data_IF_760534976799
#
_entry.id   IF_760534976799
#
_cell.length_a   1.000
_cell.length_b   1.000
_cell.length_c   1.000
_cell.angle_alpha   90.00
_cell.angle_beta   90.00
_cell.angle_gamma   90.00
#
_symmetry.space_group_name_H-M   'P 1'
#
loop_
_entity.id
_entity.type
_entity.pdbx_description
1 polymer ?
2 polymer ?
3 polymer ?
4 polymer ?
5 non-polymer ?
6 non-polymer ?
7 non-polymer ?
8 non-polymer ?
9 non-polymer ?
10 water ?
#
loop_
_entity_poly.entity_id
_entity_poly.type
_entity_poly.pdbx_seq_one_letter_code
_entity_poly.pdbx_strand_id
2 'polydeoxyribonucleotide' '(DC)(DG)(DG)(DC)(DC)(DT)(DA)(DC)(DG)' ?
3 'polydeoxyribonucleotide' '(DC)(DG)(DT)(DA)(8OG)' ?
4 'polydeoxyribonucleotide' '(DG)(DC)(DC)(DG)' ?
#
# COMPACT_ATOMS: atom_id res chain seq x y z
N UNK A 12 -20.32 3.14 -14.95
CA UNK A 12 -19.09 3.26 -14.07
C UNK A 12 -19.39 4.10 -12.80
N UNK A 13 -19.46 3.44 -11.63
CA UNK A 13 -19.67 4.23 -10.40
C UNK A 13 -18.47 5.10 -10.05
N UNK A 14 -18.71 6.15 -9.28
CA UNK A 14 -17.71 7.19 -9.04
C UNK A 14 -16.60 6.78 -8.06
N UNK A 15 -16.93 5.87 -7.14
CA UNK A 15 -15.99 5.44 -6.10
C UNK A 15 -15.39 4.11 -6.49
N UNK A 16 -14.09 3.94 -6.25
CA UNK A 16 -13.41 2.68 -6.59
C UNK A 16 -13.94 1.48 -5.81
N UNK A 17 -14.48 1.72 -4.62
CA UNK A 17 -15.00 0.61 -3.79
C UNK A 17 -16.34 0.08 -4.27
N UNK A 18 -16.94 0.75 -5.25
CA UNK A 18 -18.20 0.31 -5.87
C UNK A 18 -18.08 -0.55 -7.13
N UNK A 19 -16.86 -0.90 -7.53
CA UNK A 19 -16.65 -1.63 -8.78
C UNK A 19 -15.47 -2.57 -8.58
N UNK A 20 -15.52 -3.76 -9.20
CA UNK A 20 -14.37 -4.66 -9.12
C UNK A 20 -13.22 -4.11 -9.92
N UNK A 21 -12.01 -4.22 -9.35
CA UNK A 21 -10.80 -3.89 -10.09
C UNK A 21 -9.82 -5.02 -9.99
N UNK A 22 -9.62 -5.74 -11.11
CA UNK A 22 -8.71 -6.89 -11.10
C UNK A 22 -7.26 -6.45 -11.12
N UNK A 23 -6.37 -7.36 -10.80
CA UNK A 23 -4.96 -7.03 -10.74
C UNK A 23 -4.40 -6.70 -12.13
N UNK A 24 -4.77 -7.51 -13.11
CA UNK A 24 -4.38 -7.25 -14.51
C UNK A 24 -5.62 -6.87 -15.31
N UNK A 25 -5.40 -6.04 -16.32
CA UNK A 25 -6.53 -5.40 -16.99
C UNK A 25 -6.20 -5.07 -18.46
N UNK A 26 -6.99 -4.20 -19.08
CA UNK A 26 -6.96 -3.98 -20.52
C UNK A 26 -6.51 -2.59 -20.93
N UNK A 27 -6.01 -1.83 -19.97
CA UNK A 27 -5.65 -0.42 -20.20
C UNK A 27 -4.36 -0.07 -19.47
N UNK A 28 -3.44 -1.03 -19.44
CA UNK A 28 -2.24 -0.93 -18.62
C UNK A 28 -1.39 0.30 -18.93
N UNK A 29 -1.13 0.52 -20.21
CA UNK A 29 -0.34 1.68 -20.64
C UNK A 29 -0.97 3.02 -20.27
N UNK A 30 -2.27 3.14 -20.47
CA UNK A 30 -2.99 4.36 -20.15
C UNK A 30 -2.97 4.63 -18.63
N UNK A 31 -3.34 3.62 -17.85
CA UNK A 31 -3.41 3.77 -16.38
C UNK A 31 -2.05 4.18 -15.81
N UNK A 32 -0.96 3.57 -16.34
CA UNK A 32 0.45 3.85 -15.95
C UNK A 32 0.83 5.29 -16.16
N UNK A 33 0.52 5.81 -17.35
CA UNK A 33 0.81 7.20 -17.67
C UNK A 33 0.12 8.15 -16.70
N UNK A 34 -1.15 7.89 -16.41
CA UNK A 34 -1.88 8.71 -15.47
C UNK A 34 -1.25 8.63 -14.07
N UNK A 35 -0.80 7.44 -13.69
CA UNK A 35 -0.15 7.26 -12.41
C UNK A 35 1.19 7.98 -12.29
N UNK A 36 1.92 8.19 -13.39
CA UNK A 36 3.13 9.03 -13.37
C UNK A 36 2.75 10.45 -12.97
N UNK A 37 1.69 10.97 -13.57
CA UNK A 37 1.23 12.31 -13.24
C UNK A 37 0.71 12.41 -11.80
N UNK A 38 0.07 11.34 -11.31
CA UNK A 38 -0.37 11.31 -9.91
C UNK A 38 0.80 11.38 -8.96
N UNK A 39 1.82 10.58 -9.27
CA UNK A 39 3.02 10.49 -8.44
C UNK A 39 3.71 11.85 -8.42
N UNK A 40 3.85 12.45 -9.60
CA UNK A 40 4.43 13.80 -9.72
C UNK A 40 3.70 14.84 -8.90
N UNK A 41 2.37 14.80 -8.94
CA UNK A 41 1.55 15.71 -8.14
C UNK A 41 1.82 15.52 -6.64
N UNK A 42 1.98 14.28 -6.21
CA UNK A 42 2.35 14.00 -4.80
C UNK A 42 3.70 14.60 -4.42
N UNK A 43 4.68 14.50 -5.31
CA UNK A 43 6.00 15.08 -5.03
C UNK A 43 5.96 16.60 -4.86
N UNK A 44 4.96 17.25 -5.45
CA UNK A 44 4.75 18.70 -5.30
C UNK A 44 3.75 19.07 -4.20
N UNK A 45 3.32 18.10 -3.41
CA UNK A 45 2.33 18.31 -2.35
C UNK A 45 0.89 18.59 -2.77
N UNK A 46 0.53 18.28 -4.02
CA UNK A 46 -0.86 18.46 -4.45
C UNK A 46 -1.60 17.14 -4.37
N UNK A 47 -2.12 16.87 -3.18
CA UNK A 47 -2.86 15.64 -2.91
C UNK A 47 -4.15 15.54 -3.73
N UNK A 48 -4.83 16.67 -3.96
CA UNK A 48 -6.04 16.67 -4.80
C UNK A 48 -5.80 16.20 -6.22
N UNK A 49 -4.78 16.76 -6.86
CA UNK A 49 -4.42 16.35 -8.20
C UNK A 49 -3.95 14.88 -8.24
N UNK A 50 -3.15 14.48 -7.25
CA UNK A 50 -2.75 13.06 -7.12
C UNK A 50 -3.99 12.19 -7.09
N UNK A 51 -4.97 12.57 -6.27
CA UNK A 51 -6.18 11.74 -6.14
C UNK A 51 -6.96 11.63 -7.45
N UNK A 52 -7.13 12.76 -8.14
CA UNK A 52 -7.86 12.71 -9.41
C UNK A 52 -7.16 11.82 -10.44
N UNK A 53 -5.84 11.97 -10.59
CA UNK A 53 -5.10 11.16 -11.55
C UNK A 53 -5.12 9.66 -11.14
N UNK A 54 -4.97 9.38 -9.85
CA UNK A 54 -5.13 8.00 -9.37
C UNK A 54 -6.52 7.45 -9.66
N UNK A 55 -7.57 8.25 -9.40
CA UNK A 55 -8.92 7.78 -9.64
C UNK A 55 -9.20 7.54 -11.11
N UNK A 56 -8.73 8.44 -11.98
CA UNK A 56 -8.88 8.28 -13.42
C UNK A 56 -8.14 7.01 -13.88
N UNK A 57 -6.92 6.82 -13.39
CA UNK A 57 -6.19 5.61 -13.74
C UNK A 57 -6.97 4.36 -13.31
N UNK A 58 -7.53 4.41 -12.11
CA UNK A 58 -8.27 3.27 -11.56
C UNK A 58 -9.53 2.94 -12.36
N UNK A 59 -10.22 3.98 -12.82
CA UNK A 59 -11.37 3.78 -13.68
C UNK A 59 -10.99 2.93 -14.92
N UNK A 60 -9.86 3.24 -15.52
CA UNK A 60 -9.41 2.49 -16.69
C UNK A 60 -9.11 1.03 -16.36
N UNK A 61 -8.58 0.79 -15.16
CA UNK A 61 -8.34 -0.58 -14.70
C UNK A 61 -9.62 -1.41 -14.58
N UNK A 62 -10.74 -0.73 -14.31
CA UNK A 62 -12.03 -1.37 -14.10
C UNK A 62 -12.83 -1.62 -15.36
N UNK A 63 -12.36 -1.08 -16.50
CA UNK A 63 -13.04 -1.25 -17.78
C UNK A 63 -12.90 -2.68 -18.29
N UNK A 64 -13.91 -3.17 -19.02
CA UNK A 64 -13.91 -4.56 -19.48
C UNK A 64 -13.10 -4.81 -20.75
N UNK A 65 -12.64 -3.74 -21.41
CA UNK A 65 -11.85 -3.86 -22.63
C UNK A 65 -10.99 -2.61 -22.85
N UNK A 66 -10.08 -2.63 -23.84
CA UNK A 66 -9.24 -1.47 -24.09
C UNK A 66 -9.97 -0.22 -24.57
N UNK A 67 -9.56 0.93 -24.05
CA UNK A 67 -9.96 2.19 -24.65
C UNK A 67 -9.17 2.35 -25.96
N UNK A 68 -9.90 2.47 -27.07
CA UNK A 68 -9.30 2.69 -28.40
C UNK A 68 -9.60 4.06 -29.02
N UNK A 69 -10.65 4.72 -28.56
CA UNK A 69 -11.10 6.00 -29.12
C UNK A 69 -11.46 6.94 -27.98
N UNK A 70 -11.22 8.22 -28.19
CA UNK A 70 -11.46 9.25 -27.18
C UNK A 70 -12.91 9.31 -26.70
N UNK A 71 -13.87 9.00 -27.59
CA UNK A 71 -15.30 9.01 -27.24
C UNK A 71 -15.70 8.01 -26.14
N UNK A 72 -14.90 6.94 -25.97
CA UNK A 72 -15.13 5.96 -24.92
C UNK A 72 -14.89 6.51 -23.49
N UNK A 73 -14.25 7.68 -23.37
CA UNK A 73 -14.11 8.34 -22.06
C UNK A 73 -15.33 9.14 -21.64
N UNK A 74 -16.22 9.42 -22.60
CA UNK A 74 -17.41 10.25 -22.32
C UNK A 74 -18.26 9.63 -21.23
N UNK A 75 -18.56 10.40 -20.20
CA UNK A 75 -19.37 9.92 -19.10
C UNK A 75 -18.61 9.10 -18.06
N UNK A 76 -17.33 8.83 -18.27
CA UNK A 76 -16.53 8.14 -17.22
C UNK A 76 -16.19 9.14 -16.14
N UNK A 77 -16.37 8.75 -14.87
CA UNK A 77 -16.03 9.65 -13.80
C UNK A 77 -14.52 9.87 -13.71
N UNK A 78 -14.14 11.06 -13.29
CA UNK A 78 -12.74 11.48 -13.11
C UNK A 78 -11.96 11.78 -14.37
N UNK A 79 -12.64 11.75 -15.53
CA UNK A 79 -12.05 12.18 -16.78
C UNK A 79 -12.58 13.55 -17.19
N UNK A 80 -11.73 14.55 -17.00
CA UNK A 80 -12.02 15.92 -17.42
C UNK A 80 -11.04 16.28 -18.52
N UNK A 81 -10.83 17.58 -18.71
CA UNK A 81 -10.00 18.05 -19.80
C UNK A 81 -8.57 17.50 -19.77
N UNK A 82 -7.96 17.47 -18.58
CA UNK A 82 -6.54 17.11 -18.45
C UNK A 82 -6.30 15.61 -18.67
N UNK A 83 -7.01 14.77 -17.92
CA UNK A 83 -6.85 13.33 -18.04
C UNK A 83 -7.24 12.84 -19.42
N UNK A 84 -8.29 13.44 -20.01
CA UNK A 84 -8.72 13.09 -21.37
C UNK A 84 -7.67 13.45 -22.40
N UNK A 85 -7.00 14.59 -22.24
CA UNK A 85 -5.91 14.98 -23.14
C UNK A 85 -4.73 14.00 -23.07
N UNK A 86 -4.40 13.55 -21.87
CA UNK A 86 -3.32 12.55 -21.72
C UNK A 86 -3.68 11.30 -22.51
N UNK A 87 -4.90 10.81 -22.36
CA UNK A 87 -5.33 9.59 -23.08
C UNK A 87 -5.33 9.86 -24.59
N UNK A 88 -5.87 11.01 -25.00
CA UNK A 88 -5.92 11.38 -26.42
C UNK A 88 -4.53 11.29 -27.04
N UNK A 89 -3.54 11.91 -26.38
CA UNK A 89 -2.20 11.93 -26.89
C UNK A 89 -1.61 10.54 -26.97
N UNK A 90 -1.88 9.70 -25.97
CA UNK A 90 -1.42 8.31 -26.02
C UNK A 90 -2.08 7.50 -27.15
N UNK A 91 -3.37 7.70 -27.37
CA UNK A 91 -4.11 6.99 -28.42
C UNK A 91 -3.63 7.42 -29.81
N UNK A 92 -3.36 8.71 -29.97
CA UNK A 92 -2.94 9.26 -31.27
C UNK A 92 -1.47 8.99 -31.58
N UNK A 93 -0.57 9.17 -30.62
CA UNK A 93 0.89 9.14 -30.87
C UNK A 93 1.69 8.09 -30.09
N UNK A 94 1.05 7.35 -29.17
CA UNK A 94 1.73 6.35 -28.35
C UNK A 94 2.54 6.89 -27.19
N UNK A 95 2.47 8.21 -27.00
CA UNK A 95 3.26 8.91 -26.00
C UNK A 95 2.52 10.22 -25.65
N UNK A 96 2.64 10.65 -24.39
CA UNK A 96 2.09 11.93 -23.94
C UNK A 96 3.25 12.82 -23.53
N UNK A 97 3.38 13.98 -24.18
CA UNK A 97 4.55 14.80 -23.96
C UNK A 97 4.71 15.24 -22.51
N UNK A 98 3.62 15.55 -21.84
CA UNK A 98 3.68 15.94 -20.42
C UNK A 98 4.25 14.81 -19.57
N UNK A 99 3.76 13.61 -19.82
CA UNK A 99 4.22 12.43 -19.09
C UNK A 99 5.72 12.23 -19.31
N UNK A 100 6.18 12.32 -20.56
CA UNK A 100 7.61 12.13 -20.86
C UNK A 100 8.49 13.22 -20.25
N UNK A 101 8.00 14.45 -20.24
CA UNK A 101 8.69 15.56 -19.59
C UNK A 101 8.87 15.28 -18.10
N UNK A 102 7.81 14.79 -17.45
CA UNK A 102 7.91 14.40 -16.04
C UNK A 102 8.94 13.28 -15.86
N UNK A 103 8.82 12.20 -16.64
CA UNK A 103 9.76 11.07 -16.54
C UNK A 103 11.23 11.48 -16.60
N UNK A 104 11.54 12.37 -17.55
CA UNK A 104 12.88 12.88 -17.81
C UNK A 104 13.42 13.79 -16.71
N UNK A 105 12.52 14.51 -16.03
CA UNK A 105 12.89 15.62 -15.16
C UNK A 105 13.75 15.21 -13.99
N UNK A 106 14.72 16.07 -13.67
CA UNK A 106 15.61 15.84 -12.53
C UNK A 106 14.82 15.79 -11.21
N UNK A 107 13.84 16.69 -11.09
CA UNK A 107 12.95 16.75 -9.92
C UNK A 107 12.23 15.41 -9.69
N UNK A 108 11.56 14.91 -10.71
CA UNK A 108 10.83 13.65 -10.60
C UNK A 108 11.76 12.48 -10.25
N UNK A 109 12.84 12.33 -11.00
CA UNK A 109 13.73 11.19 -10.80
C UNK A 109 14.35 11.18 -9.40
N UNK A 110 14.77 12.34 -8.92
CA UNK A 110 15.41 12.44 -7.61
C UNK A 110 14.41 12.26 -6.48
N UNK A 111 13.25 12.89 -6.60
CA UNK A 111 12.19 12.73 -5.59
C UNK A 111 11.72 11.27 -5.51
N UNK A 112 11.61 10.61 -6.66
CA UNK A 112 11.30 9.18 -6.68
C UNK A 112 12.38 8.35 -5.97
N UNK A 113 13.64 8.61 -6.29
CA UNK A 113 14.76 7.90 -5.68
C UNK A 113 14.79 8.10 -4.17
N UNK A 114 14.68 9.35 -3.74
CA UNK A 114 14.76 9.65 -2.30
C UNK A 114 13.57 9.10 -1.53
N UNK A 115 12.36 9.29 -2.05
CA UNK A 115 11.15 8.77 -1.36
C UNK A 115 11.08 7.23 -1.30
N UNK A 116 11.78 6.53 -2.20
CA UNK A 116 11.92 5.08 -2.10
C UNK A 116 12.63 4.61 -0.86
N UNK A 117 13.46 5.48 -0.29
CA UNK A 117 14.26 5.11 0.86
C UNK A 117 13.32 4.98 2.06
N UNK A 118 13.42 3.85 2.75
CA UNK A 118 12.71 3.64 4.00
C UNK A 118 13.17 4.70 5.03
N UNK A 119 12.24 5.50 5.53
CA UNK A 119 12.55 6.58 6.47
C UNK A 119 12.58 7.98 5.87
N UNK A 120 12.43 8.07 4.54
CA UNK A 120 12.37 9.32 3.82
C UNK A 120 11.00 9.49 3.15
N UNK A 121 10.28 10.56 3.49
CA UNK A 121 9.01 10.88 2.87
C UNK A 121 9.20 12.04 1.92
N UNK A 122 8.08 12.55 1.39
CA UNK A 122 8.14 13.64 0.40
C UNK A 122 8.81 14.89 1.00
N UNK A 123 8.45 15.24 2.24
CA UNK A 123 9.00 16.45 2.88
C UNK A 123 10.51 16.40 3.05
N UNK A 124 11.04 15.26 3.48
CA UNK A 124 12.47 15.11 3.64
C UNK A 124 13.17 15.13 2.28
N UNK A 125 12.63 14.37 1.33
CA UNK A 125 13.17 14.31 -0.03
C UNK A 125 13.26 15.71 -0.68
N UNK A 126 12.18 16.48 -0.52
CA UNK A 126 12.11 17.83 -1.08
C UNK A 126 13.15 18.75 -0.48
N UNK A 127 13.30 18.69 0.85
CA UNK A 127 14.33 19.47 1.54
C UNK A 127 15.73 19.13 1.03
N UNK A 128 16.03 17.84 0.95
CA UNK A 128 17.29 17.39 0.37
C UNK A 128 17.49 17.86 -1.07
N UNK A 129 16.44 17.78 -1.87
CA UNK A 129 16.47 18.25 -3.27
C UNK A 129 16.81 19.74 -3.31
N UNK A 130 16.15 20.52 -2.47
CA UNK A 130 16.39 21.96 -2.38
C UNK A 130 17.80 22.29 -1.91
N UNK A 131 18.37 21.46 -1.04
CA UNK A 131 19.79 21.55 -0.64
C UNK A 131 20.82 21.14 -1.70
N UNK A 132 20.37 20.61 -2.85
CA UNK A 132 21.25 20.24 -3.96
C UNK A 132 21.61 18.78 -4.06
N UNK A 133 21.07 17.95 -3.15
CA UNK A 133 21.39 16.53 -3.12
C UNK A 133 20.61 15.83 -4.23
N UNK A 134 21.24 14.87 -4.90
CA UNK A 134 20.66 14.19 -6.07
C UNK A 134 20.78 12.65 -6.07
N UNK A 135 21.79 12.08 -5.42
CA UNK A 135 22.10 10.65 -5.49
C UNK A 135 22.16 10.01 -4.11
N UNK A 136 22.09 8.68 -4.08
CA UNK A 136 22.20 7.95 -2.83
C UNK A 136 23.57 8.15 -2.18
N UNK A 137 24.63 8.16 -2.99
CA UNK A 137 25.97 8.44 -2.47
C UNK A 137 26.12 9.88 -1.93
N UNK A 138 25.41 10.85 -2.50
CA UNK A 138 25.30 12.19 -1.87
C UNK A 138 24.83 12.09 -0.42
N UNK A 139 23.84 11.23 -0.17
CA UNK A 139 23.29 11.07 1.19
C UNK A 139 24.27 10.34 2.11
N UNK A 140 24.94 9.34 1.57
CA UNK A 140 25.89 8.53 2.33
C UNK A 140 27.11 9.34 2.80
N UNK A 141 27.54 10.32 2.00
CA UNK A 141 28.64 11.23 2.37
C UNK A 141 28.34 12.18 3.54
N UNK A 142 27.06 12.42 3.82
CA UNK A 142 26.64 13.29 4.94
C UNK A 142 25.77 12.52 5.95
N UNK A 143 26.32 11.45 6.57
CA UNK A 143 25.52 10.54 7.38
C UNK A 143 25.06 11.10 8.72
N UNK A 144 25.69 12.18 9.19
CA UNK A 144 25.25 12.90 10.39
C UNK A 144 23.84 13.49 10.25
N UNK A 145 23.46 13.82 9.01
CA UNK A 145 22.12 14.30 8.70
C UNK A 145 21.01 13.23 8.74
N UNK A 146 21.37 11.94 8.82
CA UNK A 146 20.40 10.85 8.69
C UNK A 146 19.91 10.31 10.02
N UNK A 147 18.63 9.99 10.09
CA UNK A 147 18.09 9.27 11.25
C UNK A 147 18.56 7.81 11.18
N UNK A 148 18.46 7.11 12.30
CA UNK A 148 18.82 5.69 12.32
C UNK A 148 17.98 4.87 11.33
N UNK A 149 16.71 5.23 11.20
CA UNK A 149 15.81 4.59 10.26
C UNK A 149 16.26 4.81 8.82
N UNK A 150 16.62 6.05 8.51
CA UNK A 150 17.12 6.39 7.18
C UNK A 150 18.45 5.72 6.88
N UNK A 151 19.31 5.60 7.89
CA UNK A 151 20.56 4.88 7.72
C UNK A 151 20.31 3.43 7.31
N UNK A 152 19.37 2.77 7.98
CA UNK A 152 19.00 1.39 7.63
C UNK A 152 18.38 1.32 6.23
N UNK A 153 17.48 2.26 5.95
CA UNK A 153 16.89 2.37 4.62
C UNK A 153 17.89 2.53 3.51
N UNK A 154 18.93 3.34 3.76
CA UNK A 154 19.96 3.59 2.77
C UNK A 154 20.90 2.39 2.64
N UNK A 155 21.32 1.80 3.74
CA UNK A 155 22.16 0.58 3.71
C UNK A 155 21.51 -0.55 2.93
N UNK A 156 20.21 -0.75 3.18
CA UNK A 156 19.47 -1.85 2.58
C UNK A 156 18.73 -1.52 1.29
N UNK A 157 18.95 -0.32 0.76
CA UNK A 157 18.16 0.17 -0.38
C UNK A 157 18.19 -0.77 -1.57
N UNK A 158 19.38 -1.30 -1.91
CA UNK A 158 19.51 -2.14 -3.08
C UNK A 158 18.65 -3.40 -2.98
N UNK A 159 18.76 -4.10 -1.86
CA UNK A 159 17.93 -5.29 -1.61
C UNK A 159 16.43 -4.94 -1.60
N UNK A 160 16.09 -3.83 -0.96
CA UNK A 160 14.68 -3.45 -0.81
C UNK A 160 14.07 -2.97 -2.14
N UNK A 161 14.91 -2.69 -3.12
CA UNK A 161 14.45 -2.27 -4.46
C UNK A 161 14.07 -3.46 -5.33
N UNK A 162 14.45 -4.67 -4.93
CA UNK A 162 14.20 -5.90 -5.66
C UNK A 162 12.93 -6.54 -5.09
N UNK A 163 11.93 -6.86 -5.93
CA UNK A 163 10.72 -7.43 -5.37
C UNK A 163 10.88 -8.85 -4.82
N UNK A 164 9.97 -9.19 -3.91
CA UNK A 164 9.87 -10.44 -3.18
C UNK A 164 8.91 -11.33 -3.98
N UNK A 165 9.17 -12.63 -4.07
CA UNK A 165 8.24 -13.59 -4.72
C UNK A 165 7.31 -14.24 -3.69
N UNK A 166 6.16 -14.78 -4.14
CA UNK A 166 5.22 -15.45 -3.23
C UNK A 166 5.84 -16.64 -2.51
N UNK A 167 6.74 -17.38 -3.16
CA UNK A 167 7.47 -18.48 -2.50
C UNK A 167 8.30 -17.97 -1.32
N UNK A 168 8.91 -16.80 -1.47
CA UNK A 168 9.66 -16.15 -0.38
C UNK A 168 8.72 -15.79 0.77
N UNK A 169 7.52 -15.30 0.43
CA UNK A 169 6.52 -14.91 1.43
C UNK A 169 6.10 -16.12 2.27
N UNK A 170 5.90 -17.26 1.62
CA UNK A 170 5.49 -18.47 2.32
C UNK A 170 6.57 -18.93 3.31
N UNK A 171 7.84 -18.83 2.91
CA UNK A 171 8.95 -19.10 3.82
C UNK A 171 8.98 -18.15 5.03
N UNK A 172 8.80 -16.85 4.78
CA UNK A 172 8.73 -15.82 5.83
C UNK A 172 7.55 -16.10 6.80
N UNK A 173 6.41 -16.51 6.26
CA UNK A 173 5.25 -16.73 7.09
C UNK A 173 5.49 -17.87 8.09
N UNK A 174 6.20 -18.91 7.65
CA UNK A 174 6.50 -20.03 8.53
C UNK A 174 7.35 -19.60 9.71
N UNK A 175 8.37 -18.77 9.47
CA UNK A 175 9.25 -18.32 10.55
C UNK A 175 8.49 -17.39 11.50
N UNK A 176 7.63 -16.53 10.95
CA UNK A 176 6.79 -15.67 11.78
C UNK A 176 5.82 -16.50 12.64
N UNK A 177 5.19 -17.48 12.02
CA UNK A 177 4.30 -18.38 12.75
C UNK A 177 4.99 -19.10 13.90
N UNK A 178 6.24 -19.50 13.71
CA UNK A 178 6.96 -20.20 14.80
C UNK A 178 7.15 -19.26 15.97
N UNK A 179 7.60 -18.03 15.70
CA UNK A 179 7.82 -17.05 16.75
C UNK A 179 6.51 -16.70 17.46
N UNK A 180 5.46 -16.49 16.67
CA UNK A 180 4.15 -16.15 17.20
C UNK A 180 3.59 -17.27 18.11
N UNK A 181 3.78 -18.52 17.69
CA UNK A 181 3.34 -19.68 18.47
C UNK A 181 4.00 -19.80 19.83
N UNK A 182 5.27 -19.43 19.92
CA UNK A 182 5.97 -19.37 21.20
C UNK A 182 5.52 -18.18 22.02
N UNK A 183 5.32 -17.03 21.36
CA UNK A 183 4.90 -15.81 22.05
C UNK A 183 3.50 -15.95 22.66
N UNK A 184 2.62 -16.62 21.95
CA UNK A 184 1.24 -16.81 22.37
C UNK A 184 0.61 -18.00 21.63
N UNK A 185 0.62 -19.18 22.26
CA UNK A 185 -0.03 -20.32 21.65
C UNK A 185 -1.49 -20.05 21.27
N UNK A 186 -1.85 -20.46 20.07
CA UNK A 186 -3.18 -20.21 19.53
C UNK A 186 -3.30 -18.93 18.69
N UNK A 187 -2.30 -18.07 18.74
CA UNK A 187 -2.33 -16.85 17.90
C UNK A 187 -2.16 -17.26 16.46
N UNK A 188 -2.77 -16.49 15.56
CA UNK A 188 -2.77 -16.80 14.14
C UNK A 188 -2.09 -15.69 13.37
N UNK A 189 -1.63 -16.04 12.18
CA UNK A 189 -0.92 -15.14 11.29
C UNK A 189 -1.61 -15.20 9.94
N UNK A 190 -2.05 -14.04 9.46
CA UNK A 190 -2.74 -13.93 8.17
C UNK A 190 -1.92 -13.03 7.25
N UNK A 191 -1.65 -13.52 6.05
CA UNK A 191 -0.99 -12.73 5.00
C UNK A 191 -1.95 -11.67 4.48
N UNK A 192 -1.52 -10.42 4.44
CA UNK A 192 -2.37 -9.34 3.93
C UNK A 192 -1.61 -8.60 2.83
N UNK A 193 -1.90 -7.31 2.59
CA UNK A 193 -1.23 -6.55 1.56
C UNK A 193 -1.50 -7.06 0.16
N UNK A 194 -0.61 -6.70 -0.75
CA UNK A 194 -0.78 -7.01 -2.16
C UNK A 194 -0.79 -8.50 -2.47
N UNK A 195 -0.06 -9.29 -1.69
CA UNK A 195 -0.07 -10.73 -1.90
C UNK A 195 -1.45 -11.33 -1.66
N UNK A 196 -2.18 -10.83 -0.67
CA UNK A 196 -3.57 -11.30 -0.48
C UNK A 196 -4.48 -10.90 -1.66
N UNK A 197 -4.16 -9.78 -2.33
CA UNK A 197 -4.87 -9.35 -3.54
C UNK A 197 -4.50 -10.12 -4.78
N UNK A 198 -3.58 -11.07 -4.66
CA UNK A 198 -3.21 -11.94 -5.78
C UNK A 198 -1.88 -11.64 -6.44
N UNK A 199 -1.16 -10.65 -5.93
CA UNK A 199 0.14 -10.32 -6.56
C UNK A 199 1.11 -11.48 -6.44
N UNK A 200 1.85 -11.74 -7.50
CA UNK A 200 2.83 -12.82 -7.51
C UNK A 200 4.18 -12.36 -7.00
N UNK A 201 4.41 -11.06 -7.03
CA UNK A 201 5.58 -10.48 -6.39
C UNK A 201 5.25 -9.12 -5.80
N UNK A 202 6.13 -8.59 -4.97
CA UNK A 202 5.83 -7.34 -4.30
C UNK A 202 6.99 -6.90 -3.43
N UNK A 203 6.99 -5.63 -3.02
CA UNK A 203 8.19 -5.02 -2.39
C UNK A 203 8.20 -5.02 -0.90
N UNK A 204 7.17 -5.69 -0.42
CA UNK A 204 6.64 -5.70 0.85
C UNK A 204 5.98 -7.00 1.36
N UNK A 205 6.12 -7.44 2.61
CA UNK A 205 5.26 -8.55 3.05
C UNK A 205 4.54 -8.06 4.30
N UNK A 206 3.23 -8.24 4.38
CA UNK A 206 2.46 -7.79 5.55
C UNK A 206 1.72 -8.95 6.21
N UNK A 207 1.79 -9.00 7.53
CA UNK A 207 1.14 -10.05 8.32
C UNK A 207 0.29 -9.40 9.39
N UNK A 208 -0.88 -10.00 9.58
CA UNK A 208 -1.82 -9.56 10.61
C UNK A 208 -1.98 -10.71 11.61
N UNK A 209 -1.80 -10.39 12.88
CA UNK A 209 -1.73 -11.36 13.95
C UNK A 209 -2.90 -11.11 14.90
N UNK A 210 -3.60 -12.18 15.32
CA UNK A 210 -4.64 -12.06 16.32
C UNK A 210 -4.70 -13.33 17.16
N UNK A 211 -5.66 -13.37 18.07
CA UNK A 211 -5.88 -14.57 18.89
C UNK A 211 -7.39 -14.71 19.06
N UNK A 212 -7.93 -15.94 19.00
CA UNK A 212 -9.41 -16.08 19.05
C UNK A 212 -10.09 -15.62 20.35
N UNK A 213 -9.36 -15.66 21.46
CA UNK A 213 -9.81 -15.11 22.74
C UNK A 213 -9.48 -13.63 22.91
N UNK A 214 -10.53 -12.80 22.80
CA UNK A 214 -10.42 -11.35 22.95
C UNK A 214 -9.63 -10.95 24.20
N UNK A 215 -8.61 -10.13 24.01
CA UNK A 215 -7.75 -9.66 25.08
C UNK A 215 -6.41 -10.39 25.17
N UNK A 216 -6.35 -11.62 24.66
CA UNK A 216 -5.11 -12.42 24.76
C UNK A 216 -3.98 -11.81 23.93
N UNK A 217 -4.34 -11.05 22.90
CA UNK A 217 -3.35 -10.41 22.04
C UNK A 217 -2.65 -9.21 22.66
N UNK A 218 -3.15 -8.70 23.80
CA UNK A 218 -2.53 -7.55 24.44
C UNK A 218 -1.08 -7.88 24.76
N UNK A 219 -0.17 -6.96 24.42
CA UNK A 219 1.26 -7.14 24.68
C UNK A 219 1.98 -8.15 23.82
N UNK A 220 1.34 -8.61 22.74
CA UNK A 220 1.90 -9.68 21.93
C UNK A 220 3.08 -9.23 21.05
N UNK A 221 2.98 -8.06 20.46
CA UNK A 221 3.95 -7.69 19.43
C UNK A 221 5.40 -7.59 19.95
N UNK A 222 5.61 -7.01 21.15
CA UNK A 222 6.98 -7.04 21.68
C UNK A 222 7.52 -8.45 21.90
N UNK A 223 6.65 -9.36 22.33
CA UNK A 223 7.06 -10.75 22.53
C UNK A 223 7.44 -11.44 21.23
N UNK A 224 6.70 -11.14 20.17
CA UNK A 224 7.02 -11.66 18.85
C UNK A 224 8.34 -11.08 18.36
N UNK A 225 8.49 -9.77 18.50
CA UNK A 225 9.70 -9.10 18.02
C UNK A 225 10.97 -9.61 18.72
N UNK A 226 10.89 -9.78 20.03
CA UNK A 226 12.03 -10.28 20.82
C UNK A 226 12.48 -11.65 20.35
N UNK A 227 11.51 -12.51 20.04
CA UNK A 227 11.76 -13.85 19.58
C UNK A 227 12.37 -13.88 18.17
N UNK A 228 11.83 -13.06 17.27
CA UNK A 228 12.42 -12.95 15.93
C UNK A 228 13.85 -12.39 16.00
N UNK A 229 14.07 -11.41 16.87
CA UNK A 229 15.39 -10.84 17.13
C UNK A 229 16.38 -11.91 17.58
N UNK A 230 15.95 -12.71 18.57
CA UNK A 230 16.78 -13.82 19.09
C UNK A 230 17.16 -14.87 18.06
N UNK A 231 16.28 -15.08 17.09
CA UNK A 231 16.55 -15.96 15.96
C UNK A 231 17.51 -15.38 14.91
N UNK A 232 17.92 -14.12 15.04
CA UNK A 232 18.85 -13.47 14.12
C UNK A 232 18.21 -13.02 12.83
N UNK A 233 16.88 -12.88 12.82
CA UNK A 233 16.15 -12.60 11.58
C UNK A 233 15.88 -11.12 11.35
N UNK A 234 16.09 -10.28 12.35
CA UNK A 234 15.73 -8.89 12.26
C UNK A 234 16.97 -8.05 12.00
N UNK A 235 17.04 -7.50 10.80
CA UNK A 235 18.11 -6.57 10.44
C UNK A 235 17.86 -5.18 10.99
N UNK A 236 16.58 -4.79 11.08
CA UNK A 236 16.19 -3.51 11.63
C UNK A 236 14.78 -3.56 12.17
N UNK A 237 14.56 -2.92 13.33
CA UNK A 237 13.20 -2.59 13.76
C UNK A 237 13.23 -1.37 14.70
N UNK A 238 12.06 -0.82 14.98
CA UNK A 238 11.94 0.49 15.66
C UNK A 238 12.33 0.55 17.15
N UNK A 239 12.45 -0.61 17.81
CA UNK A 239 12.72 -0.66 19.25
C UNK A 239 14.03 -1.37 19.58
N UNK A 258 4.61 -0.35 24.72
CA UNK A 258 3.59 -1.15 24.02
C UNK A 258 3.40 -0.65 22.58
N UNK A 259 3.18 -1.59 21.65
CA UNK A 259 2.91 -1.25 20.25
C UNK A 259 2.07 -2.31 19.52
N UNK A 260 1.47 -1.91 18.38
CA UNK A 260 0.63 -2.78 17.55
C UNK A 260 1.00 -2.88 16.05
N UNK A 261 1.90 -2.03 15.57
CA UNK A 261 2.48 -2.15 14.23
C UNK A 261 3.99 -2.12 14.33
N UNK A 262 4.66 -3.02 13.63
CA UNK A 262 6.12 -3.06 13.61
C UNK A 262 6.59 -3.04 12.17
N UNK A 263 7.41 -2.05 11.79
CA UNK A 263 7.91 -1.94 10.42
C UNK A 263 9.36 -2.40 10.48
N UNK A 264 9.59 -3.61 9.95
CA UNK A 264 10.87 -4.32 10.07
C UNK A 264 11.60 -4.47 8.74
N UNK A 265 12.90 -4.78 8.84
CA UNK A 265 13.67 -5.32 7.73
C UNK A 265 14.13 -6.68 8.24
N UNK A 266 13.73 -7.73 7.53
CA UNK A 266 14.01 -9.12 7.83
C UNK A 266 15.14 -9.63 6.95
N UNK A 267 15.85 -10.62 7.47
CA UNK A 267 16.75 -11.44 6.72
C UNK A 267 16.02 -12.62 6.04
N UNK A 268 15.94 -12.61 4.72
CA UNK A 268 15.28 -13.66 3.92
C UNK A 268 16.33 -14.58 3.30
N UNK A 269 16.25 -15.90 3.56
CA UNK A 269 17.17 -16.85 2.90
C UNK A 269 17.10 -16.82 1.38
N UNK A 270 18.28 -16.87 0.75
CA UNK A 270 18.45 -17.04 -0.68
C UNK A 270 19.51 -18.12 -0.88
N UNK A 271 19.59 -18.72 -2.09
CA UNK A 271 20.64 -19.70 -2.38
C UNK A 271 22.07 -19.25 -1.99
N UNK A 272 22.60 -19.84 -0.92
CA UNK A 272 23.96 -19.54 -0.46
C UNK A 272 24.18 -18.21 0.25
N UNK A 273 23.08 -17.49 0.52
CA UNK A 273 23.18 -16.16 1.09
C UNK A 273 21.78 -15.74 1.59
N UNK A 274 21.47 -14.46 1.50
CA UNK A 274 20.19 -13.93 1.97
C UNK A 274 19.99 -12.56 1.39
N UNK A 275 18.78 -12.02 1.57
CA UNK A 275 18.51 -10.64 1.22
C UNK A 275 17.62 -9.99 2.26
N UNK A 276 17.73 -8.67 2.36
CA UNK A 276 16.89 -7.83 3.18
C UNK A 276 15.51 -7.68 2.53
N UNK A 277 14.46 -7.81 3.35
CA UNK A 277 13.07 -7.68 2.89
C UNK A 277 12.30 -6.87 3.93
N UNK A 278 11.47 -5.94 3.46
CA UNK A 278 10.57 -5.18 4.35
C UNK A 278 9.38 -6.07 4.75
N UNK A 279 9.17 -6.20 6.05
CA UNK A 279 8.05 -6.96 6.59
C UNK A 279 7.35 -6.09 7.62
N UNK A 280 6.02 -6.00 7.51
CA UNK A 280 5.20 -5.34 8.52
C UNK A 280 4.42 -6.36 9.31
N UNK A 281 4.47 -6.21 10.63
CA UNK A 281 3.70 -7.07 11.53
C UNK A 281 2.72 -6.21 12.28
N UNK A 282 1.46 -6.65 12.31
CA UNK A 282 0.36 -5.89 12.89
C UNK A 282 -0.43 -6.82 13.78
N UNK A 283 -0.76 -6.34 14.97
CA UNK A 283 -1.61 -7.09 15.90
C UNK A 283 -2.96 -6.39 16.02
N UNK A 284 -4.04 -7.17 16.01
CA UNK A 284 -5.38 -6.65 16.31
C UNK A 284 -6.13 -7.60 17.19
N UNK A 285 -6.98 -7.08 18.07
CA UNK A 285 -7.91 -7.96 18.79
C UNK A 285 -8.88 -8.61 17.81
N UNK A 286 -9.34 -9.81 18.11
CA UNK A 286 -10.21 -10.52 17.18
C UNK A 286 -11.49 -9.72 16.84
N UNK A 287 -12.02 -8.95 17.79
CA UNK A 287 -13.17 -8.08 17.51
C UNK A 287 -12.91 -7.06 16.37
N UNK A 288 -11.67 -6.63 16.23
CA UNK A 288 -11.28 -5.66 15.20
C UNK A 288 -10.67 -6.31 13.95
N UNK A 289 -10.46 -7.63 14.00
CA UNK A 289 -9.72 -8.31 12.94
C UNK A 289 -10.30 -8.04 11.53
N UNK A 290 -11.63 -8.11 11.36
CA UNK A 290 -12.17 -7.84 10.00
C UNK A 290 -11.81 -6.44 9.47
N UNK A 291 -11.84 -5.45 10.35
CA UNK A 291 -11.47 -4.10 9.96
C UNK A 291 -9.98 -3.99 9.64
N UNK A 292 -9.15 -4.68 10.41
CA UNK A 292 -7.72 -4.61 10.20
C UNK A 292 -7.35 -5.36 8.93
N UNK A 293 -7.99 -6.51 8.71
CA UNK A 293 -7.79 -7.31 7.54
C UNK A 293 -8.17 -6.48 6.30
N UNK A 294 -9.33 -5.85 6.36
CA UNK A 294 -9.80 -5.01 5.26
C UNK A 294 -8.81 -3.89 4.96
N UNK A 295 -8.43 -3.16 6.01
CA UNK A 295 -7.51 -2.04 5.80
C UNK A 295 -6.14 -2.43 5.27
N UNK A 296 -5.55 -3.48 5.85
CA UNK A 296 -4.21 -3.91 5.49
C UNK A 296 -4.14 -4.67 4.18
N UNK A 297 -5.32 -5.07 3.63
CA UNK A 297 -5.34 -5.75 2.34
C UNK A 297 -5.35 -4.76 1.18
N UNK A 298 -5.82 -3.54 1.42
CA UNK A 298 -5.74 -2.50 0.42
C UNK A 298 -6.67 -2.74 -0.79
N UNK A 299 -6.33 -2.21 -1.97
CA UNK A 299 -5.20 -1.34 -2.23
C UNK A 299 -5.30 -0.01 -1.46
N UNK A 300 -4.22 0.77 -1.50
CA UNK A 300 -4.24 2.08 -0.85
C UNK A 300 -5.41 2.93 -1.36
N UNK A 301 -5.54 3.04 -2.68
CA UNK A 301 -6.64 3.83 -3.24
C UNK A 301 -8.00 3.23 -2.87
N UNK A 302 -8.11 1.90 -2.93
CA UNK A 302 -9.36 1.26 -2.53
C UNK A 302 -9.80 1.67 -1.11
N UNK A 303 -8.86 1.66 -0.18
CA UNK A 303 -9.18 1.95 1.21
C UNK A 303 -9.50 3.42 1.44
N UNK A 304 -8.78 4.31 0.77
CA UNK A 304 -9.11 5.75 0.85
C UNK A 304 -10.51 6.00 0.31
N UNK A 305 -10.82 5.34 -0.81
CA UNK A 305 -12.12 5.47 -1.44
C UNK A 305 -13.23 4.87 -0.59
N UNK A 306 -12.96 3.74 0.03
CA UNK A 306 -13.91 3.10 0.94
C UNK A 306 -14.22 3.97 2.17
N UNK A 307 -13.19 4.55 2.76
CA UNK A 307 -13.37 5.44 3.91
C UNK A 307 -14.09 6.72 3.49
N UNK A 308 -13.79 7.22 2.30
CA UNK A 308 -14.47 8.39 1.76
C UNK A 308 -15.95 8.08 1.52
N UNK A 309 -16.22 6.94 0.89
CA UNK A 309 -17.60 6.47 0.67
C UNK A 309 -18.38 6.35 1.98
N UNK A 310 -17.77 5.69 2.96
CA UNK A 310 -18.38 5.48 4.26
C UNK A 310 -18.84 6.78 4.88
N UNK A 311 -17.94 7.75 4.96
CA UNK A 311 -18.23 9.03 5.62
C UNK A 311 -19.20 9.87 4.78
N UNK A 312 -18.91 10.02 3.49
CA UNK A 312 -19.64 10.98 2.66
C UNK A 312 -21.00 10.46 2.22
N UNK A 313 -21.10 9.17 1.90
CA UNK A 313 -22.34 8.59 1.42
C UNK A 313 -23.19 7.98 2.53
N UNK A 314 -22.54 7.38 3.54
CA UNK A 314 -23.26 6.66 4.60
C UNK A 314 -23.22 7.32 5.98
N UNK A 315 -22.43 8.37 6.14
CA UNK A 315 -22.28 9.04 7.41
C UNK A 315 -21.63 8.23 8.52
N UNK A 316 -20.84 7.22 8.14
CA UNK A 316 -20.17 6.34 9.09
C UNK A 316 -18.66 6.52 8.94
N UNK A 317 -17.94 6.40 10.04
CA UNK A 317 -16.48 6.67 10.05
C UNK A 317 -15.73 5.35 10.13
N UNK A 318 -14.93 5.07 9.10
CA UNK A 318 -14.23 3.80 8.98
C UNK A 318 -12.73 3.96 9.24
N UNK A 319 -12.16 3.04 10.03
CA UNK A 319 -10.71 2.91 10.07
C UNK A 319 -10.35 1.42 10.23
N UNK A 320 -9.10 1.13 10.57
CA UNK A 320 -8.65 -0.25 10.65
C UNK A 320 -9.02 -0.88 11.97
N UNK A 321 -9.64 -0.11 12.87
CA UNK A 321 -10.14 -0.65 14.14
C UNK A 321 -11.66 -0.87 14.17
N UNK A 322 -12.42 -0.23 13.30
CA UNK A 322 -13.85 -0.24 13.44
C UNK A 322 -14.58 0.71 12.53
N UNK A 323 -15.89 0.73 12.70
CA UNK A 323 -16.80 1.52 11.89
C UNK A 323 -17.79 2.15 12.85
N UNK A 324 -17.75 3.47 12.93
CA UNK A 324 -18.45 4.23 13.97
C UNK A 324 -19.62 4.99 13.37
N UNK A 325 -20.77 4.87 14.03
CA UNK A 325 -21.93 5.69 13.72
C UNK A 325 -21.88 6.86 14.71
N UNK A 326 -21.59 8.08 14.21
CA UNK A 326 -21.45 9.25 15.06
C UNK A 326 -22.78 9.83 15.56
N UNK A 327 -23.91 9.39 15.01
CA UNK A 327 -25.24 9.80 15.50
C UNK A 327 -25.63 8.96 16.72
N UNK A 328 -25.66 7.64 16.54
CA UNK A 328 -25.97 6.72 17.63
C UNK A 328 -24.81 6.53 18.62
N UNK A 329 -23.61 6.96 18.25
CA UNK A 329 -22.40 6.84 19.08
C UNK A 329 -22.06 5.37 19.39
N UNK A 330 -22.11 4.55 18.33
CA UNK A 330 -21.89 3.12 18.46
C UNK A 330 -20.95 2.60 17.38
N UNK A 331 -20.31 1.49 17.68
CA UNK A 331 -19.43 0.79 16.74
C UNK A 331 -20.14 -0.43 16.18
N UNK A 332 -20.00 -0.66 14.87
CA UNK A 332 -20.57 -1.84 14.23
C UNK A 332 -19.71 -3.05 14.53
N UNK A 333 -20.31 -4.11 15.06
CA UNK A 333 -19.57 -5.33 15.29
C UNK A 333 -19.57 -6.05 13.94
N UNK A 334 -18.39 -6.43 13.50
CA UNK A 334 -18.26 -7.21 12.27
C UNK A 334 -17.55 -8.48 12.62
N UNK A 335 -18.01 -9.59 12.04
CA UNK A 335 -17.38 -10.88 12.16
C UNK A 335 -16.61 -11.27 10.91
N UNK A 336 -16.72 -10.45 9.85
CA UNK A 336 -16.12 -10.74 8.56
C UNK A 336 -16.07 -9.48 7.71
N UNK A 337 -15.21 -9.51 6.71
CA UNK A 337 -15.20 -8.45 5.71
C UNK A 337 -16.57 -8.35 5.03
N UNK A 338 -17.19 -9.50 4.75
CA UNK A 338 -18.53 -9.52 4.18
C UNK A 338 -19.50 -8.64 4.99
N UNK A 339 -19.43 -8.74 6.33
CA UNK A 339 -20.27 -7.89 7.22
C UNK A 339 -20.04 -6.42 6.94
N UNK A 340 -18.77 -6.05 6.79
CA UNK A 340 -18.43 -4.64 6.63
C UNK A 340 -19.00 -4.09 5.32
N UNK A 341 -18.81 -4.81 4.22
CA UNK A 341 -19.41 -4.41 2.94
C UNK A 341 -20.94 -4.30 3.07
N UNK A 342 -21.56 -5.29 3.71
CA UNK A 342 -23.01 -5.22 3.92
C UNK A 342 -23.45 -4.00 4.71
N UNK A 343 -22.73 -3.64 5.76
CA UNK A 343 -23.11 -2.51 6.60
C UNK A 343 -22.97 -1.17 5.89
N UNK A 344 -22.07 -1.13 4.91
CA UNK A 344 -21.90 0.03 4.02
C UNK A 344 -22.79 -0.01 2.78
N UNK A 345 -23.61 -1.04 2.60
CA UNK A 345 -24.45 -1.16 1.41
C UNK A 345 -23.72 -1.28 0.09
N UNK A 346 -22.54 -1.95 0.13
CA UNK A 346 -21.75 -2.19 -1.05
C UNK A 346 -21.77 -3.67 -1.35
N UNK A 347 -21.76 -4.01 -2.64
CA UNK A 347 -21.59 -5.39 -3.04
C UNK A 347 -20.19 -5.84 -2.60
N UNK A 348 -20.11 -7.08 -2.09
CA UNK A 348 -18.84 -7.63 -1.64
C UNK A 348 -17.86 -7.77 -2.81
N UNK A 349 -16.61 -7.38 -2.54
CA UNK A 349 -15.50 -7.58 -3.44
C UNK A 349 -14.45 -8.40 -2.72
N UNK A 350 -14.06 -9.54 -3.32
CA UNK A 350 -12.97 -10.28 -2.73
C UNK A 350 -11.67 -9.50 -2.92
N UNK A 351 -10.62 -9.88 -2.18
CA UNK A 351 -9.36 -9.12 -2.27
C UNK A 351 -8.79 -8.95 -3.67
N UNK A 352 -8.90 -9.96 -4.53
CA UNK A 352 -8.38 -9.87 -5.89
C UNK A 352 -9.18 -8.93 -6.81
N UNK A 353 -10.28 -8.35 -6.32
CA UNK A 353 -11.02 -7.29 -7.03
C UNK A 353 -10.95 -5.96 -6.31
N UNK A 354 -9.96 -5.82 -5.41
CA UNK A 354 -9.72 -4.55 -4.70
C UNK A 354 -8.45 -3.86 -5.19
N UNK A 355 -8.03 -4.18 -6.41
CA UNK A 355 -6.77 -3.65 -6.96
C UNK A 355 -6.99 -2.30 -7.64
N UNK A 356 -7.67 -1.39 -6.92
CA UNK A 356 -7.93 -0.06 -7.42
C UNK A 356 -6.66 0.73 -7.56
X LIG E 1 2.50 -4.48 1.25
X LIG F 1 4.12 -3.29 4.27
X LIG G 1 10.19 6.39 1.93
X LIG H 1 0.58 -3.25 -1.07
X LIG H 1 1.45 -2.03 -0.89
X LIG H 1 -0.87 -2.89 -1.08
X LIG H 1 0.89 -4.24 0.04
X LIG H 1 0.85 -3.90 -2.41
X LIG I 1 3.47 -8.72 -11.13
X LIG I 1 2.39 -8.84 -9.85
X LIG I 1 3.14 -8.67 -8.60
X LIG I 1 1.39 -7.74 -9.93
X LIG I 1 1.77 -10.20 -9.89
X LIG J 1 -14.09 0.55 -24.24
X LIG J 1 -15.36 1.23 -24.30
X LIG J 1 -13.73 0.34 -22.77
X LIG J 1 -14.33 -0.85 -22.26
X LIG K 1 -2.70 5.52 -4.31
X LIG K 1 -1.36 6.01 -4.43
X LIG K 1 -3.58 6.65 -3.78
X LIG K 1 -3.05 7.09 -2.53
X LIG L 1 -5.37 2.77 9.69
X LIG L 1 -5.29 3.37 8.41
X LIG L 1 -6.62 3.18 10.41
X LIG L 1 -6.60 2.81 11.80
X LIG M 1 -4.44 -0.22 7.64
X LIG M 1 -5.61 0.54 7.39
X LIG M 1 -3.20 0.58 7.32
X LIG M 1 -3.09 1.62 8.28
#
# INVERSE_FOLDING_TARGET
GSAAAPLSPAWMPAYACQRPTPLTHHNTGLSEALEILAEAAGFEGSEGRLLTFCRAASVLKALPSPVTTLSQLQGLPHFGEHSSRVVQELLEHGVCEEVERVRRSERYQTMKLFTQIFGVGVKTADRWYREGLRTLDDLREQPQKLTQQQKAGLQHHQDLSTPVLRSDVDALQQVVEEAVGQALPGATVTLTGGFRRGKLQGHDVDFLITHPKEGQEAGLLPRVMCRLQDQGLILYHQHQHSCCESPTRLAQQSHMDAFERSFCIFRLPQPGSWKAVRVDLVVAPVSQFPFALLGWTGSKLFQRELRRFSRKEKGLWLNSHGLFDPEQKTFFQAASEEDIFRHLGLEYLPPEQRNA
MG MG
MG MG
NA NA
PO4 P O1 O2 O3 O4
EPE C10 S O1S O2S O3S
EDO C1 O1 C2 O2
EDO C1 O1 C2 O2
EDO C1 O1 C2 O2
EDO C1 O1 C2 O2
#
